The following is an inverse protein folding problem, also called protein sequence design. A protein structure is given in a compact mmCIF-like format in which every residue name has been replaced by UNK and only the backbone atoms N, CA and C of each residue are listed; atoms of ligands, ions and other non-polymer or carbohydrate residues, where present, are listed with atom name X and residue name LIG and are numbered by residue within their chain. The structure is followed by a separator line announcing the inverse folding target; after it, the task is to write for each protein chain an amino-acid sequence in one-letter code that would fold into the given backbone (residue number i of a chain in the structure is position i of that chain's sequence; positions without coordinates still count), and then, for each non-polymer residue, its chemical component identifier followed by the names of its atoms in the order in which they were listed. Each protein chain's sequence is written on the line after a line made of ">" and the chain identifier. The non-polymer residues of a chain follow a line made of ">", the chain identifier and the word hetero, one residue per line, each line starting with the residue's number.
data_IF_026361075148
#
_entry.id   IF_026361075148
#
_cell.length_a   1.000
_cell.length_b   1.000
_cell.length_c   1.000
_cell.angle_alpha   90.00
_cell.angle_beta   90.00
_cell.angle_gamma   90.00
#
_symmetry.space_group_name_H-M   'P 1'
#
loop_
_entity.id
_entity.type
_entity.pdbx_description
1 polymer ?
#
# COMPACT_ATOMS: atom_id res chain seq x y z
N UNK A 1 12.81 3.38 -16.49
CA UNK A 1 11.65 3.40 -15.24
C UNK A 1 11.51 1.66 -14.49
N UNK A 2 11.76 2.21 -12.67
CA UNK A 2 11.37 0.80 -12.62
C UNK A 2 9.76 0.68 -12.07
N UNK A 3 9.38 -0.34 -12.61
CA UNK A 3 8.24 -0.84 -12.51
C UNK A 3 8.47 -2.58 -11.74
N UNK A 4 7.27 -2.54 -11.36
CA UNK A 4 6.91 -3.90 -9.79
C UNK A 4 6.61 -3.74 -8.90
N UNK A 5 5.45 -3.33 -8.74
CA UNK A 5 4.81 -3.48 -7.44
C UNK A 5 3.14 -3.55 -7.07
N UNK A 6 2.92 -4.77 -6.28
CA UNK A 6 1.19 -4.56 -6.46
C UNK A 6 0.71 -4.57 -4.69
N UNK A 7 0.19 -3.96 -4.07
CA UNK A 7 -0.47 -3.57 -2.65
C UNK A 7 -1.49 -3.82 -2.71
N UNK A 8 -1.92 -4.30 -2.04
CA UNK A 8 -3.58 -4.55 -1.63
C UNK A 8 -3.67 -4.60 -0.13
N UNK A 9 -4.53 -3.39 0.31
CA UNK A 9 -5.41 -3.70 1.82
C UNK A 9 -6.77 -3.31 1.55
N UNK A 10 -7.06 -4.80 2.81
CA UNK A 10 -8.46 -5.02 2.99
C UNK A 10 -9.14 -5.03 4.29
N UNK A 11 -9.86 -4.12 4.44
CA UNK A 11 -10.45 -3.92 6.05
C UNK A 11 -11.88 -5.06 5.74
N UNK A 12 -12.11 -6.05 6.33
CA UNK A 12 -13.22 -6.79 6.38
C UNK A 12 -13.59 -7.65 7.66
N UNK A 13 -14.77 -7.19 8.11
CA UNK A 13 -15.20 -7.63 9.03
C UNK A 13 -14.74 -7.63 10.15
N UNK A 14 -14.08 -6.11 10.46
CA UNK A 14 -13.43 -5.65 11.76
C UNK A 14 -12.05 -6.56 11.69
N UNK A 15 -11.53 -6.56 10.47
CA UNK A 15 -9.96 -6.89 10.39
C UNK A 15 -9.47 -6.48 9.40
N UNK A 16 -7.95 -6.49 9.40
CA UNK A 16 -7.03 -5.61 8.21
C UNK A 16 -6.30 -6.65 8.08
N UNK A 17 -5.72 -6.25 6.70
CA UNK A 17 -4.72 -7.13 6.56
C UNK A 17 -4.68 -6.11 5.23
N UNK A 18 -3.16 -5.97 5.00
CA UNK A 18 -2.03 -5.65 3.46
C UNK A 18 -1.12 -6.16 3.57
N UNK A 19 -1.18 -6.81 1.88
CA UNK A 19 -0.17 -7.19 1.16
C UNK A 19 0.43 -6.48 -0.09
N UNK A 20 1.75 -7.17 0.13
CA UNK A 20 2.57 -6.60 -1.04
C UNK A 20 3.41 -7.67 -1.49
N UNK A 21 3.73 -7.67 -2.60
CA UNK A 21 4.40 -8.24 -3.93
C UNK A 21 5.69 -8.24 -3.29
N UNK A 22 6.59 -8.90 -3.94
CA UNK A 22 8.02 -8.85 -3.54
C UNK A 22 9.07 -8.62 -4.90
N UNK A 23 8.26 -8.78 -5.94
CA UNK A 23 8.74 -7.71 -7.81
C UNK A 23 9.21 -6.72 -7.85
N UNK A 24 10.55 -6.71 -8.50
CA UNK A 24 11.45 -5.25 -8.42
C UNK A 24 11.74 -5.17 -9.81
N UNK A 25 11.52 -4.61 -10.88
CA UNK A 25 11.96 -4.61 -12.66
C UNK A 25 12.43 -3.33 -12.67
N UNK A 26 13.41 -3.48 -14.06
CA UNK A 26 13.22 -2.67 -14.68
C UNK A 26 12.89 -2.75 -16.19
N UNK A 27 12.56 -1.85 -17.13
CA UNK A 27 11.98 -2.55 -17.97
C UNK A 27 11.30 -3.96 -18.00
N UNK A 28 11.82 -4.46 -18.63
CA UNK A 28 11.64 -6.13 -18.84
C UNK A 28 12.50 -6.57 -18.23
N UNK A 29 12.93 -6.47 -17.15
CA UNK A 29 13.84 -7.24 -16.51
C UNK A 29 14.19 -7.53 -14.86
N UNK A 30 13.42 -8.77 -14.27
CA UNK A 30 12.86 -8.67 -13.05
C UNK A 30 14.64 -8.35 -12.16
N UNK A 31 14.82 -7.62 -11.85
CA UNK A 31 16.22 -6.89 -10.72
C UNK A 31 15.85 -7.75 -8.98
N UNK A 32 15.04 -8.38 -8.75
CA UNK A 32 14.58 -8.86 -7.30
C UNK A 32 13.39 -9.13 -7.23
N UNK A 33 13.14 -11.13 -6.72
CA UNK A 33 11.85 -11.17 -6.20
C UNK A 33 11.79 -11.29 -4.76
N UNK A 34 11.92 -10.43 -3.83
CA UNK A 34 11.84 -10.56 -2.41
C UNK A 34 12.10 -9.46 -1.72
N UNK A 35 11.50 -8.43 -2.50
CA UNK A 35 11.20 -6.69 -1.93
C UNK A 35 10.21 -6.78 -0.64
N UNK A 36 10.59 -6.02 0.15
CA UNK A 36 9.40 -5.78 1.21
C UNK A 36 9.48 -4.26 1.08
N UNK A 37 8.22 -4.39 0.29
CA UNK A 37 7.03 -3.37 0.24
C UNK A 37 5.87 -3.19 1.23
N UNK A 38 5.94 -3.77 2.48
CA UNK A 38 4.89 -3.28 3.55
C UNK A 38 5.45 -3.05 4.53
N UNK A 39 5.50 -2.29 5.30
CA UNK A 39 5.97 -1.56 6.73
C UNK A 39 5.36 -1.41 7.71
N UNK A 40 5.59 -2.11 9.62
CA UNK A 40 4.79 -1.34 10.10
C UNK A 40 5.44 -0.46 10.75
N UNK A 41 5.05 0.52 11.66
CA UNK A 41 5.39 2.12 11.74
C UNK A 41 4.68 2.00 13.27
N UNK A 42 4.97 3.33 14.03
CA UNK A 42 4.42 3.78 14.90
C UNK A 42 4.08 2.69 16.30
N UNK A 43 4.85 2.15 16.89
CA UNK A 43 5.05 1.41 17.27
C UNK A 43 3.77 -0.18 16.74
N UNK A 44 4.58 -0.34 15.84
CA UNK A 44 3.25 -1.66 15.11
C UNK A 44 1.74 -1.62 15.24
N UNK A 45 1.01 0.11 15.31
CA UNK A 45 -0.08 0.12 15.28
C UNK A 45 -0.22 0.73 13.89
N UNK A 46 0.35 0.80 13.22
CA UNK A 46 0.24 1.66 11.33
C UNK A 46 1.26 0.63 10.98
N UNK A 47 0.31 0.42 9.37
CA UNK A 47 1.41 -0.48 8.40
C UNK A 47 1.33 0.76 7.31
N UNK A 48 1.85 0.89 6.88
CA UNK A 48 2.30 1.42 5.48
C UNK A 48 2.55 0.60 4.14
N UNK A 49 1.95 0.85 3.23
CA UNK A 49 2.33 0.11 1.86
C UNK A 49 2.63 0.45 0.78
N UNK A 50 4.02 0.34 -0.62
CA UNK A 50 4.56 1.74 -1.21
C UNK A 50 4.72 1.01 -2.37
N UNK A 51 4.09 1.78 -3.27
CA UNK A 51 4.64 1.42 -4.61
C UNK A 51 5.02 2.71 -5.70
N UNK A 52 5.96 2.69 -5.71
CA UNK A 52 7.16 3.49 -6.91
C UNK A 52 8.67 3.06 -6.30
N UNK A 53 9.76 3.97 -6.80
CA UNK A 53 10.81 3.59 -6.50
C UNK A 53 11.56 3.38 -4.91
N UNK A 54 12.49 2.69 -4.89
CA UNK A 54 12.36 2.06 -3.51
C UNK A 54 13.16 3.40 -2.52
N UNK A 55 14.13 4.15 -3.27
CA UNK A 55 14.18 5.28 -2.65
C UNK A 55 13.52 6.26 -2.01
N UNK A 56 12.44 6.23 -2.79
CA UNK A 56 11.33 7.37 -2.32
C UNK A 56 10.56 6.47 -1.28
N UNK A 57 10.36 5.42 -1.49
CA UNK A 57 9.56 4.69 -0.43
C UNK A 57 10.38 5.27 1.91
N UNK A 58 11.53 4.88 1.04
CA UNK A 58 12.54 5.00 2.47
C UNK A 58 12.40 6.90 3.11
N UNK A 59 12.24 7.43 2.15
CA UNK A 59 12.13 9.52 2.34
C UNK A 59 10.22 9.31 2.71
N UNK A 60 9.49 8.71 2.23
CA UNK A 60 8.17 9.08 2.21
C UNK A 60 7.49 8.06 4.15
N UNK A 61 8.27 7.02 4.16
CA UNK A 61 7.94 6.53 4.86
C UNK A 61 8.67 6.90 6.88
N UNK A 62 9.68 7.77 6.62
CA UNK A 62 10.47 8.32 7.27
C UNK A 62 9.32 9.84 7.77
N UNK A 63 8.99 10.38 6.50
CA UNK A 63 8.28 11.44 6.71
C UNK A 63 6.65 11.15 7.57
N UNK A 64 6.75 10.21 6.94
CA UNK A 64 4.90 9.67 7.68
C UNK A 64 5.10 9.24 8.62
N UNK A 65 6.04 8.30 9.25
CA UNK A 65 7.01 8.32 10.99
C UNK A 65 6.82 9.75 11.49
N UNK A 66 7.50 10.80 11.22
CA UNK A 66 7.48 12.12 11.66
C UNK A 66 6.23 12.53 12.56
N UNK A 67 5.12 12.76 11.10
CA UNK A 67 3.70 12.73 11.26
C UNK A 67 3.36 12.10 12.43
N UNK A 68 3.13 10.93 12.15
CA UNK A 68 2.65 9.90 13.44
C UNK A 68 3.10 10.44 14.88
N UNK A 69 4.22 10.88 15.10
CA UNK A 69 4.71 10.82 16.34
C UNK A 69 4.46 12.31 16.79
N UNK A 70 4.51 13.37 15.65
CA UNK A 70 4.01 14.68 16.23
C UNK A 70 2.88 14.54 16.14
N UNK A 71 1.88 13.90 15.64
CA UNK A 71 -0.07 14.24 16.00
C UNK A 71 -0.26 12.89 16.68
N UNK A 72 0.64 12.08 17.45
CA UNK A 72 0.34 11.22 18.29
C UNK A 72 -0.33 10.28 18.00
N UNK A 73 -0.23 9.48 16.88
CA UNK A 73 -0.64 8.16 16.09
C UNK A 73 -2.52 8.82 15.29
N UNK A 74 -2.80 9.98 15.38
CA UNK A 74 -3.99 10.34 14.69
C UNK A 74 -3.36 10.08 12.69
N UNK A 75 -4.00 8.83 12.41
CA UNK A 75 -3.24 8.73 11.63
C UNK A 75 -3.91 9.82 10.32
N UNK A 76 -5.66 10.09 10.27
CA UNK A 76 -6.32 10.94 8.94
C UNK A 76 -5.20 12.32 9.33
N UNK A 77 -4.80 13.42 10.29
CA UNK A 77 -4.27 14.03 10.47
C UNK A 77 -2.82 14.08 9.70
N UNK A 78 -2.29 13.19 10.59
CA UNK A 78 -0.99 12.77 9.64
C UNK A 78 -0.56 12.07 7.84
N UNK A 79 -1.46 11.93 7.82
CA UNK A 79 -2.14 11.59 6.08
C UNK A 79 -2.59 12.94 5.26
N UNK A 80 -3.15 13.76 6.17
CA UNK A 80 -3.71 15.46 5.38
C UNK A 80 -1.89 16.04 5.64
N UNK A 81 -1.26 16.02 6.30
CA UNK A 81 0.10 16.72 6.90
C UNK A 81 1.09 16.14 5.51
N UNK A 82 1.04 14.76 5.47
CA UNK A 82 2.21 14.50 4.65
C UNK A 82 1.81 14.34 3.04
N UNK A 83 0.35 14.46 2.63
CA UNK A 83 0.20 15.10 1.29
C UNK A 83 0.20 16.42 1.29
N UNK A 84 0.13 17.46 2.09
CA UNK A 84 0.72 18.73 1.97
C UNK A 84 1.75 19.02 1.68
N UNK A 85 3.20 18.63 2.53
CA UNK A 85 4.38 18.21 2.52
C UNK A 85 4.77 17.70 1.05
N UNK A 86 3.88 16.64 0.95
CA UNK A 86 4.96 15.76 -0.74
C UNK A 86 4.08 16.97 -1.94
N UNK A 87 2.68 17.47 -2.15
CA UNK A 87 2.38 18.69 -2.62
C UNK A 87 3.43 19.70 -2.96
N UNK A 88 3.90 20.60 -2.01
CA UNK A 88 4.82 21.67 -1.71
C UNK A 88 6.01 21.77 -1.54
N UNK A 89 6.28 20.44 -1.13
CA UNK A 89 8.31 20.12 -0.72
C UNK A 89 8.60 20.05 -2.42
N UNK A 90 9.39 20.63 -2.40
CA UNK A 90 10.43 20.63 -4.06
C UNK A 90 10.99 19.62 -4.80
N UNK A 91 11.66 18.79 -3.29
CA UNK A 91 11.98 17.12 -2.96
C UNK A 91 11.02 16.01 -3.66
N UNK A 92 10.06 16.37 -2.26
CA UNK A 92 8.92 15.52 -2.33
C UNK A 92 8.16 15.37 -3.67
N UNK A 93 7.58 16.24 -4.28
CA UNK A 93 6.73 16.88 -5.20
C UNK A 93 7.15 15.98 -6.63
N UNK A 94 8.36 15.80 -6.77
CA UNK A 94 9.16 15.02 -7.85
C UNK A 94 9.26 13.31 -7.41
N UNK A 95 8.54 13.23 -6.48
CA UNK A 95 8.00 11.52 -6.60
C UNK A 95 6.83 10.43 -6.96
N UNK A 96 7.33 10.02 -7.92
CA UNK A 96 5.87 9.63 -8.39
C UNK A 96 6.00 8.10 -7.88
N UNK A 97 5.17 7.98 -6.88
CA UNK A 97 4.80 7.42 -6.11
C UNK A 97 3.60 7.68 -5.12
N UNK A 98 2.72 6.26 -4.77
CA UNK A 98 1.28 5.91 -3.96
C UNK A 98 1.80 5.37 -2.67
N UNK A 99 0.87 5.72 -1.54
CA UNK A 99 1.72 5.47 0.00
C UNK A 99 0.18 4.88 0.49
N UNK A 100 -0.50 3.94 0.93
CA UNK A 100 -1.75 3.50 1.42
C UNK A 100 -0.79 3.34 3.18
N UNK A 101 -1.60 3.81 3.85
CA UNK A 101 -1.56 3.94 5.20
C UNK A 101 -2.63 3.64 6.06
N UNK A 102 -2.72 2.50 7.11
CA UNK A 102 -3.65 1.69 7.90
C UNK A 102 -3.36 1.68 9.05
N UNK A 103 -4.26 2.44 10.03
CA UNK A 103 -4.42 1.20 11.88
C UNK A 103 -5.80 0.46 12.03
N UNK A 104 -5.80 0.24 13.10
CA UNK A 104 -6.69 -0.40 13.14
C UNK A 104 -8.40 0.20 12.93
N UNK A 105 -8.69 1.27 12.68
CA UNK A 105 -9.92 2.13 12.76
C UNK A 105 -10.12 2.46 11.27
N UNK A 106 -9.10 3.01 10.44
CA UNK A 106 -8.65 3.76 9.27
C UNK A 106 -7.79 3.37 8.19
N UNK A 107 -8.25 3.75 7.14
CA UNK A 107 -7.26 3.03 5.94
C UNK A 107 -6.59 4.69 4.99
N UNK A 108 -5.90 5.24 4.43
CA UNK A 108 -6.19 6.16 3.34
C UNK A 108 -5.29 5.59 2.10
N UNK A 109 -5.17 6.09 1.17
CA UNK A 109 -4.21 6.03 0.17
C UNK A 109 -3.74 7.11 0.01
N UNK A 110 -2.64 7.54 -0.29
CA UNK A 110 -2.24 9.14 0.11
C UNK A 110 -1.40 8.99 -1.83
N UNK A 111 -1.57 10.33 -2.23
CA UNK A 111 -0.57 10.28 -3.52
C UNK A 111 -0.35 11.66 -3.52
N UNK A 112 1.08 11.93 -4.49
CA UNK A 112 2.23 13.10 -4.97
C UNK A 112 1.57 14.15 -5.35
N UNK A 113 -0.06 13.91 -5.83
CA UNK A 113 -0.90 15.32 -6.01
C UNK A 113 -1.71 15.91 -4.88
N UNK A 114 -1.41 15.45 -3.62
CA UNK A 114 -2.09 15.72 -2.66
C UNK A 114 -3.22 15.01 -2.31
N UNK A 115 -3.90 14.15 -3.10
CA UNK A 115 -4.94 13.35 -2.51
C UNK A 115 -4.52 12.54 -1.15
N UNK A 116 -6.20 12.65 -0.69
CA UNK A 116 -5.92 11.72 1.02
C UNK A 116 -7.49 11.01 0.63
N UNK A 117 -7.46 9.58 -0.08
CA UNK A 117 -8.72 9.17 -0.08
C UNK A 117 -8.67 7.98 0.92
N UNK A 118 -10.02 7.92 1.58
CA UNK A 118 -10.28 7.20 2.44
C UNK A 118 -11.65 6.12 1.83
N UNK A 119 -11.18 4.61 1.70
CA UNK A 119 -12.11 4.13 0.58
C UNK A 119 -13.35 3.56 1.14
N UNK A 120 -14.32 3.66 0.48
CA UNK A 120 -15.62 3.43 0.64
C UNK A 120 -15.99 2.00 1.11
N UNK A 121 -15.67 0.68 0.63
CA UNK A 121 -15.71 -0.42 0.65
C UNK A 121 -14.46 -1.00 1.38
N UNK A 122 -13.49 -0.51 2.06
CA UNK A 122 -12.60 -1.37 2.78
C UNK A 122 -11.28 -1.71 1.71
N UNK A 123 -11.39 -1.88 0.40
CA UNK A 123 -10.53 -1.51 -0.38
C UNK A 123 -9.67 -0.93 -0.91
N UNK A 124 -8.36 -0.89 -0.61
CA UNK A 124 -7.52 0.07 -1.29
C UNK A 124 -5.98 -0.82 -1.58
N UNK A 125 -5.83 -0.38 -3.38
CA UNK A 125 -4.91 -1.00 -4.11
C UNK A 125 -3.87 0.03 -4.65
N UNK A 126 -2.85 -0.20 -4.90
CA UNK A 126 -1.84 0.71 -5.55
C UNK A 126 -0.65 -0.12 -6.35
N UNK A 127 -0.23 0.39 -7.43
CA UNK A 127 0.58 -0.12 -8.10
C UNK A 127 0.27 -0.92 -9.52
N UNK A 128 1.45 -1.52 -10.41
CA UNK A 128 1.17 -2.24 -11.68
C UNK A 128 0.10 -3.18 -11.92
N UNK A 129 -0.11 -3.67 -10.78
CA UNK A 129 -1.07 -5.28 -10.36
C UNK A 129 -2.18 -4.73 -9.81
N UNK A 130 -2.55 -3.53 -8.76
CA UNK A 130 -3.54 -3.24 -8.46
C UNK A 130 -4.74 -3.04 -8.47
N UNK A 131 -5.33 -2.92 -9.79
CA UNK A 131 -6.01 -2.88 -10.50
C UNK A 131 -6.87 -4.47 -10.44
N UNK A 132 -6.41 -5.29 -10.56
CA UNK A 132 -6.73 -6.77 -10.69
C UNK A 132 -6.67 -7.40 -9.46
N UNK A 133 -5.66 -6.84 -8.52
CA UNK A 133 -6.03 -7.49 -6.63
C UNK A 133 -7.20 -6.79 -6.38
N UNK A 134 -7.51 -5.61 -6.73
CA UNK A 134 -8.85 -5.45 -6.05
C UNK A 134 -10.08 -5.39 -6.60
N UNK A 135 -9.89 -5.25 -8.08
CA UNK A 135 -11.19 -6.11 -8.73
C UNK A 135 -11.46 -8.15 -8.35
N UNK A 136 -9.95 -8.42 -7.61
CA UNK A 136 -10.33 -9.82 -7.57
C UNK A 136 -10.83 -9.85 -5.70
N UNK A 137 -10.40 -8.57 -5.23
CA UNK A 137 -10.94 -8.63 -3.57
C UNK A 137 -12.45 -8.28 -3.31
N UNK A 138 -12.75 -7.38 -4.67
CA UNK A 138 -14.17 -7.10 -4.18
C UNK A 138 -15.04 -8.30 -4.76
N UNK A 139 -14.31 -9.26 -5.70
CA UNK A 139 -15.45 -10.00 -5.86
C UNK A 139 -15.46 -11.63 -4.98
N UNK A 140 -14.28 -11.76 -3.92
CA UNK A 140 -14.31 -12.43 -3.01
C UNK A 140 -15.22 -11.90 -1.66
N UNK A 141 -15.12 -10.76 -1.21
CA UNK A 141 -15.76 -10.23 -0.40
C UNK A 141 -17.40 -10.85 -0.95
N UNK A 142 -17.44 -10.57 -1.88
CA UNK A 142 -19.35 -10.62 -1.94
C UNK A 142 -19.27 -11.93 -2.28
N UNK A 143 -18.94 -12.85 -2.95
CA UNK A 143 -18.88 -14.05 -3.28
C UNK A 143 -18.33 -15.28 -2.49
N UNK A 144 -17.55 -14.64 -1.27
CA UNK A 144 -17.13 -16.11 -0.30
C UNK A 144 -17.51 -15.46 1.29
N UNK A 145 -16.51 -16.54 2.25
CA UNK A 145 -16.56 -16.25 3.76
C UNK A 145 -15.25 -16.07 3.92
N UNK A 146 -14.14 -15.54 2.93
CA UNK A 146 -12.91 -15.59 3.12
C UNK A 146 -13.26 -14.27 4.36
N UNK A 147 -11.90 -14.38 5.38
CA UNK A 147 -11.80 -13.42 5.99
C UNK A 147 -10.67 -12.35 5.56
N UNK A 148 -9.97 -11.26 5.78
CA UNK A 148 -9.29 -10.24 5.54
C UNK A 148 -8.17 -10.64 4.73
N UNK A 149 -7.20 -11.19 5.34
CA UNK A 149 -5.70 -11.99 5.10
C UNK A 149 -6.10 -13.01 3.61
N UNK A 150 -6.81 -13.68 4.39
CA UNK A 150 -7.29 -15.05 2.84
C UNK A 150 -7.85 -14.41 1.91
N UNK A 151 -8.71 -13.45 1.69
CA UNK A 151 -8.79 -12.51 0.77
C UNK A 151 -7.39 -11.67 -0.09
N UNK A 152 -6.71 -10.84 0.67
CA UNK A 152 -5.51 -10.94 0.28
C UNK A 152 -4.29 -11.63 -0.43
N UNK A 153 -4.29 -12.53 0.44
CA UNK A 153 -3.72 -13.84 -0.32
C UNK A 153 -4.43 -14.20 -1.79
N UNK A 154 -5.72 -14.75 -1.78
CA UNK A 154 -6.34 -15.21 -3.06
C UNK A 154 -6.18 -13.99 -4.23
N UNK A 155 -6.40 -13.09 -3.68
CA UNK A 155 -6.37 -11.55 -4.34
C UNK A 155 -5.50 -11.24 -5.56
N UNK A 156 -3.93 -11.41 -4.18
CA UNK A 156 -2.18 -10.92 -4.81
C UNK A 156 -2.46 -11.91 -5.80
N UNK A 157 -2.54 -13.80 -5.40
CA UNK A 157 -2.66 -14.51 -6.03
C UNK A 157 -3.03 -14.57 -7.71
N UNK A 158 -4.49 -13.76 -7.96
CA UNK A 158 -5.00 -13.78 -8.76
C UNK A 158 -4.24 -12.51 -9.81
N UNK A 159 -4.00 -11.65 -9.00
CA UNK A 159 -2.87 -10.07 -9.71
C UNK A 159 -1.72 -10.68 -10.07
N UNK A 160 -0.89 -11.77 -9.41
CA UNK A 160 0.21 -12.25 -9.88
C UNK A 160 0.04 -13.28 -11.34
N UNK A 161 -1.18 -13.63 -11.46
CA UNK A 161 -1.35 -14.97 -12.86
C UNK A 161 -1.47 -13.70 -14.35
N UNK A 162 -2.18 -12.48 -13.73
CA UNK A 162 -2.07 -11.81 -14.77
C UNK A 162 -1.15 -10.92 -15.30
N UNK A 163 -0.96 -10.04 -14.32
CA UNK A 163 0.37 -8.61 -14.06
C UNK A 163 1.50 -9.33 -14.16
N UNK A 164 2.41 -9.07 -15.37
CA UNK A 164 4.14 -9.30 -15.61
C UNK A 164 4.81 -8.53 -14.17
N UNK A 165 4.31 -7.58 -13.77
CA UNK A 165 4.82 -6.92 -12.84
C UNK A 165 4.73 -7.41 -11.81
N UNK A 166 4.23 -8.22 -11.12
CA UNK A 166 3.58 -8.86 -9.81
C UNK A 166 4.27 -10.53 -9.63
N UNK A 167 4.45 -10.64 -8.69
CA UNK A 167 5.10 -11.93 -8.08
C UNK A 167 4.42 -12.57 -7.10
N UNK A 168 4.52 -13.97 -6.84
CA UNK A 168 4.10 -14.75 -5.68
C UNK A 168 4.77 -14.54 -4.36
N UNK A 169 5.63 -13.38 -4.24
CA UNK A 169 6.57 -13.05 -2.90
C UNK A 169 5.79 -12.67 -2.02
N UNK A 170 4.67 -12.98 -1.13
CA UNK A 170 3.88 -11.83 -0.79
C UNK A 170 4.81 -11.53 1.06
N UNK A 171 4.24 -10.01 1.55
CA UNK A 171 4.81 -10.07 2.89
C UNK A 171 3.03 -9.59 3.17
N UNK A 172 2.41 -10.17 3.89
CA UNK A 172 1.01 -9.56 4.58
C UNK A 172 1.66 -9.73 6.24
N UNK A 173 0.95 -7.98 6.45
CA UNK A 173 0.60 -7.70 7.59
C UNK A 173 -0.93 -7.48 8.09
N UNK A 174 -1.12 -7.86 9.39
CA UNK A 174 -2.54 -7.46 10.38
C UNK A 174 -2.30 -6.55 11.04
N UNK A 175 -3.90 -5.95 11.08
CA UNK A 175 -4.29 -5.42 12.90
C UNK A 175 -5.25 -5.59 13.03
#
# INVERSE_FOLDING_TARGET
>A
MMRGTTILAVRHNSKFAMGGDGQVSIGNTIMKHSANKVRRMYHDKVIGGFAGATADAFALFARFEEKLEKFQGNLARSAVELAKDWRTDKLLRRLEAMLIVADKDQSFLISGNGDVIEPDDGILAIGSGGMFAQSAAKALIKHSNLNAREIVEEAMDIAQSVCVYTNSNLTIEEL
#
